data_IF_848901079749
#
_entry.id   IF_848901079749
#
_cell.length_a   1.000
_cell.length_b   1.000
_cell.length_c   1.000
_cell.angle_alpha   90.00
_cell.angle_beta   90.00
_cell.angle_gamma   90.00
#
_symmetry.space_group_name_H-M   'P 1'
#
loop_
_entity.id
_entity.type
_entity.pdbx_description
1 polymer ?
#
# COMPACT_ATOMS: atom_id res chain seq x y z
N UNK A 1 3.19 1.61 -0.70
CA UNK A 1 2.70 0.17 -0.87
C UNK A 1 2.08 0.26 -2.04
N UNK A 2 2.04 -0.81 -3.20
CA UNK A 2 1.23 -0.52 -3.84
C UNK A 2 0.31 -2.39 -4.09
N UNK A 3 -0.63 -1.80 -4.14
CA UNK A 3 -1.79 -2.81 -4.19
C UNK A 3 -1.59 -3.82 -5.70
N UNK A 4 -2.07 -5.45 -5.37
CA UNK A 4 -1.62 -6.16 -6.38
C UNK A 4 -2.49 -6.45 -7.60
N UNK A 5 -3.71 -6.00 -6.96
CA UNK A 5 -5.24 -6.61 -6.96
C UNK A 5 -5.74 -5.10 -7.29
N UNK A 6 -7.21 -4.93 -8.26
CA UNK A 6 -8.24 -3.96 -8.10
C UNK A 6 -8.57 -3.41 -6.79
N UNK A 7 -8.72 -2.65 -6.37
CA UNK A 7 -9.55 -1.70 -5.56
C UNK A 7 -8.84 -0.38 -5.45
N UNK A 8 -9.32 0.75 -4.34
CA UNK A 8 -8.98 1.76 -3.85
C UNK A 8 -8.67 2.05 -2.32
N UNK A 9 -7.56 2.08 -2.07
CA UNK A 9 -7.15 2.23 -0.45
C UNK A 9 -7.44 3.26 -0.41
N UNK A 10 -8.18 3.45 1.36
CA UNK A 10 -8.43 4.32 1.88
C UNK A 10 -7.89 4.75 3.40
N UNK A 11 -7.54 5.87 3.93
CA UNK A 11 -7.20 6.19 4.93
C UNK A 11 -7.67 5.75 5.99
N UNK A 12 -7.14 5.14 7.03
CA UNK A 12 -7.64 4.60 8.60
C UNK A 12 -7.71 2.94 7.91
N UNK A 13 -7.26 1.84 6.76
CA UNK A 13 -7.11 1.13 6.84
C UNK A 13 -6.52 0.71 7.10
N UNK A 14 -6.90 -0.71 8.28
CA UNK A 14 -5.51 -1.73 8.95
C UNK A 14 -5.11 -2.28 7.46
N UNK A 15 -3.53 -2.35 8.15
CA UNK A 15 -2.43 -2.77 7.19
C UNK A 15 -2.21 -3.86 7.88
N UNK A 16 -1.41 -5.29 7.40
CA UNK A 16 -0.90 -6.79 8.47
C UNK A 16 0.11 -6.85 7.39
N UNK A 17 1.25 -7.29 8.52
CA UNK A 17 2.37 -7.02 8.04
C UNK A 17 3.15 -8.54 8.23
N UNK A 18 4.26 -8.59 7.91
CA UNK A 18 5.60 -10.20 8.79
C UNK A 18 5.80 -9.75 10.00
N UNK A 19 5.77 -8.39 10.39
CA UNK A 19 6.05 -7.58 12.03
C UNK A 19 4.98 -7.16 12.97
N UNK A 20 3.49 -7.39 12.24
CA UNK A 20 2.29 -6.88 12.80
C UNK A 20 1.47 -5.79 12.32
N UNK A 21 0.55 -5.30 12.65
CA UNK A 21 -0.25 -4.62 12.66
C UNK A 21 0.23 -3.02 11.99
N UNK A 22 -0.26 -2.47 11.22
CA UNK A 22 -0.39 -0.74 11.22
C UNK A 22 -1.40 -0.71 10.51
N UNK A 23 -1.28 0.84 9.83
CA UNK A 23 -2.45 1.85 9.27
C UNK A 23 -1.96 2.76 7.73
N UNK A 24 -3.04 2.32 7.24
CA UNK A 24 -2.85 2.91 6.00
C UNK A 24 -3.03 5.41 6.55
N UNK A 25 -1.85 5.94 6.05
CA UNK A 25 -2.22 7.20 6.72
C UNK A 25 -2.74 7.77 5.26
N UNK A 26 -2.13 7.12 4.30
CA UNK A 26 -2.93 8.15 2.84
C UNK A 26 -2.88 7.19 1.63
N UNK A 27 -4.32 7.19 1.39
CA UNK A 27 -4.60 6.13 -0.27
C UNK A 27 -5.27 6.96 -1.12
N UNK A 28 -4.91 6.27 -2.68
CA UNK A 28 -5.68 6.87 -3.55
C UNK A 28 -5.26 5.88 -5.02
N UNK A 29 -5.88 5.84 -6.00
CA UNK A 29 -5.53 5.46 -7.09
C UNK A 29 -4.41 6.45 -8.04
N UNK A 30 -3.29 5.79 -8.79
CA UNK A 30 -2.65 6.34 -9.09
C UNK A 30 -2.25 6.52 -10.64
N UNK A 31 -2.64 7.59 -11.46
CA UNK A 31 -3.53 7.23 -12.80
C UNK A 31 -2.12 7.07 -13.75
N UNK A 32 -0.61 7.47 -13.09
CA UNK A 32 0.14 7.10 -14.06
C UNK A 32 0.84 5.65 -13.76
N UNK A 33 0.59 4.80 -12.97
CA UNK A 33 1.18 3.34 -12.63
C UNK A 33 -0.58 2.51 -12.70
N UNK A 34 -1.36 3.19 -13.32
CA UNK A 34 -2.63 2.29 -13.31
C UNK A 34 -3.15 1.35 -11.68
N UNK A 35 -2.28 1.68 -10.74
CA UNK A 35 -2.66 0.84 -9.48
C UNK A 35 -2.92 1.70 -8.33
N UNK A 36 -3.70 1.48 -7.07
CA UNK A 36 -3.86 1.34 -5.83
C UNK A 36 -2.80 1.83 -5.01
N UNK A 37 -2.10 3.21 -4.95
CA UNK A 37 -0.87 3.23 -3.93
C UNK A 37 -1.13 3.42 -2.38
N UNK A 38 -0.18 3.64 -1.71
CA UNK A 38 -0.78 4.21 0.12
C UNK A 38 0.04 4.31 0.59
N UNK A 39 0.53 5.05 1.23
CA UNK A 39 1.12 5.41 2.73
C UNK A 39 0.65 4.78 4.15
N UNK A 40 1.84 4.14 4.84
CA UNK A 40 0.79 3.52 5.34
C UNK A 40 2.11 3.40 7.02
N UNK A 41 1.85 4.12 7.90
CA UNK A 41 2.80 3.47 9.31
C UNK A 41 2.37 2.28 9.54
N UNK A 42 3.53 1.40 9.41
CA UNK A 42 3.77 0.21 9.86
C UNK A 42 5.31 -0.21 10.86
N UNK A 43 5.27 -1.30 11.59
CA UNK A 43 6.13 -1.69 12.41
C UNK A 43 7.56 -1.71 11.76
N UNK A 44 8.87 -1.05 13.03
CA UNK A 44 9.97 -1.01 11.53
C UNK A 44 10.30 -2.43 11.55
N UNK A 45 10.97 -2.73 10.07
CA UNK A 45 11.54 -3.72 9.65
C UNK A 45 10.53 -4.15 8.80
N UNK A 46 9.18 -4.23 8.60
CA UNK A 46 8.27 -4.74 7.76
C UNK A 46 8.40 -4.59 6.40
N UNK A 47 8.63 -5.49 5.47
CA UNK A 47 9.17 -5.28 4.16
C UNK A 47 8.39 -6.65 3.20
N UNK A 48 8.10 -6.50 1.95
CA UNK A 48 7.91 -7.73 1.06
C UNK A 48 6.31 -7.29 0.97
N UNK A 49 5.68 -8.68 1.19
CA UNK A 49 4.34 -8.81 0.87
C UNK A 49 3.40 -8.48 2.24
N UNK A 50 2.61 -7.57 1.94
CA UNK A 50 1.65 -7.07 3.38
C UNK A 50 0.15 -7.31 2.56
N UNK A 51 -0.74 -7.55 3.58
CA UNK A 51 -2.34 -7.26 3.15
C UNK A 51 -2.40 -6.33 4.08
N UNK A 52 -3.59 -5.78 2.85
CA UNK A 52 -4.58 -4.49 3.89
C UNK A 52 -6.39 -4.52 3.62
N UNK A 53 -6.63 -4.98 4.72
CA UNK A 53 -8.36 -5.20 5.29
C UNK A 53 -9.36 -4.03 4.57
N UNK A 54 -10.04 -4.69 3.67
CA UNK A 54 -11.09 -3.57 2.66
C UNK A 54 -12.37 -4.32 2.81
N UNK A 55 -13.09 -3.58 3.37
CA UNK A 55 -14.65 -3.99 3.43
C UNK A 55 -14.52 -6.12 3.70
N UNK A 56 -13.98 -6.07 5.21
CA UNK A 56 -13.94 -7.43 5.59
C UNK A 56 -13.05 -8.54 4.67
N UNK A 57 -12.03 -8.13 4.23
CA UNK A 57 -11.49 -8.88 3.13
C UNK A 57 -9.86 -8.50 3.02
N UNK A 58 -8.90 -9.61 3.23
CA UNK A 58 -7.61 -9.22 3.08
C UNK A 58 -7.62 -9.23 1.61
N UNK A 59 -6.71 -8.03 1.40
CA UNK A 59 -6.32 -7.84 0.15
C UNK A 59 -4.55 -7.22 -0.05
N UNK A 60 -4.20 -8.30 -1.04
CA UNK A 60 -2.50 -8.01 -1.32
C UNK A 60 -2.24 -7.22 -1.70
N UNK A 61 -1.06 -6.38 -0.93
CA UNK A 61 -0.26 -5.33 -1.17
C UNK A 61 1.21 -5.63 -1.32
N UNK A 62 2.15 -4.82 -2.13
CA UNK A 62 3.67 -4.84 -1.66
C UNK A 62 4.11 -3.46 -0.64
N UNK A 63 4.77 -3.63 0.13
CA UNK A 63 5.22 -2.90 0.83
C UNK A 63 6.74 -2.15 -0.13
N UNK A 64 6.40 -1.22 -0.54
CA UNK A 64 7.54 0.01 -1.46
C UNK A 64 8.66 0.77 -0.43
N UNK A 65 9.63 0.97 -1.38
CA UNK A 65 10.06 2.49 -0.74
C UNK A 65 9.32 3.51 -1.09
N UNK A 66 9.14 4.73 -0.79
CA UNK A 66 8.64 6.05 -1.19
C UNK A 66 10.20 6.75 -2.35
N UNK A 67 9.78 7.74 -3.26
CA UNK A 67 8.64 7.79 -4.01
C UNK A 67 7.73 6.79 -5.04
N UNK A 68 7.26 6.61 -5.31
CA UNK A 68 6.65 5.96 -6.12
C UNK A 68 6.42 6.48 -7.87
N UNK A 69 6.87 7.69 -8.03
CA UNK A 69 6.86 8.17 -9.46
C UNK A 69 7.76 9.32 -9.65
N UNK A 70 8.49 9.83 -10.39
CA UNK A 70 9.53 10.94 -10.23
C UNK A 70 9.60 11.08 -11.83
N UNK A 71 9.04 12.38 -12.32
CA UNK A 71 9.39 13.09 -13.46
C UNK A 71 8.59 12.00 -14.75
N UNK A 72 7.46 11.60 -14.47
CA UNK A 72 6.77 10.96 -14.97
C UNK A 72 7.10 9.47 -15.31
N UNK A 73 8.16 9.04 -14.31
CA UNK A 73 8.98 7.16 -14.31
C UNK A 73 8.22 7.02 -12.77
N UNK A 74 7.63 5.61 -13.04
CA UNK A 74 7.72 4.73 -12.54
C UNK A 74 8.84 4.20 -11.63
N UNK A 75 8.95 4.52 -10.19
CA UNK A 75 10.28 3.50 -9.66
C UNK A 75 10.10 2.47 -8.55
N UNK A 76 8.88 1.92 -8.31
CA UNK A 76 8.75 0.64 -7.45
C UNK A 76 8.27 -0.74 -8.37
#
# INVERSE_FOLDING_TARGET
MVLEGKGVIRDHQKVVTNNGEGEVTSGTFSPTMGKAIALASVPKGSEGLCEIEMRNKMVSAKIVKPPFVRNGKVLV
#
